data_IF_344879850014
#
_entry.id   IF_344879850014
#
_cell.length_a   1.000
_cell.length_b   1.000
_cell.length_c   1.000
_cell.angle_alpha   90.00
_cell.angle_beta   90.00
_cell.angle_gamma   90.00
#
_symmetry.space_group_name_H-M   'P 1'
#
loop_
_entity.id
_entity.type
_entity.pdbx_description
1 polymer ?
#
# COMPACT_ATOMS: atom_id res chain seq x y z
N UNK A 1 -27.44 5.60 5.69
CA UNK A 1 -27.31 4.33 6.36
C UNK A 1 -26.37 3.67 5.40
N UNK A 2 -26.09 3.42 4.42
CA UNK A 2 -25.27 2.14 4.06
C UNK A 2 -23.58 2.45 4.49
N UNK A 3 -23.38 3.76 4.68
CA UNK A 3 -22.26 3.68 5.22
C UNK A 3 -21.65 2.46 6.49
N UNK A 4 -22.54 2.04 7.14
CA UNK A 4 -22.35 1.79 8.27
C UNK A 4 -22.51 0.10 8.02
N UNK A 5 -23.21 -0.18 6.79
CA UNK A 5 -23.11 -1.43 6.20
C UNK A 5 -21.84 -2.11 6.16
N UNK A 6 -20.96 -1.25 6.30
CA UNK A 6 -19.45 -1.78 5.51
C UNK A 6 -18.47 -1.57 6.43
N UNK A 7 -18.71 -1.25 7.42
CA UNK A 7 -17.96 -1.22 8.84
C UNK A 7 -18.24 -2.26 9.69
N UNK A 8 -17.33 -2.98 9.95
CA UNK A 8 -17.44 -4.07 11.42
C UNK A 8 -16.91 -3.39 12.50
N UNK A 9 -17.45 -3.72 13.82
CA UNK A 9 -16.93 -2.90 15.31
C UNK A 9 -15.47 -4.00 15.84
N UNK A 10 -14.94 -4.07 16.73
CA UNK A 10 -13.75 -4.92 17.62
C UNK A 10 -14.82 -6.01 17.91
N UNK A 11 -15.65 -5.93 18.84
CA UNK A 11 -17.24 -6.79 18.92
C UNK A 11 -17.94 -7.51 18.21
N UNK A 12 -17.41 -7.36 16.70
CA UNK A 12 -18.82 -8.00 16.01
C UNK A 12 -18.56 -9.63 15.79
N UNK A 13 -19.84 -10.11 15.73
CA UNK A 13 -19.40 -11.22 15.16
C UNK A 13 -19.02 -11.77 14.00
N UNK A 14 -17.70 -12.06 13.42
CA UNK A 14 -17.85 -12.35 11.92
C UNK A 14 -17.67 -14.05 11.53
N UNK A 15 -18.15 -14.38 10.92
CA UNK A 15 -17.52 -15.50 10.31
C UNK A 15 -16.24 -15.86 10.55
N UNK A 16 -15.72 -17.21 10.56
CA UNK A 16 -14.30 -17.48 9.89
C UNK A 16 -14.15 -17.96 8.46
N UNK A 17 -13.44 -16.64 8.15
CA UNK A 17 -12.90 -16.49 6.50
C UNK A 17 -11.82 -16.38 6.58
N UNK A 18 -11.09 -16.90 5.13
CA UNK A 18 -9.73 -16.40 4.77
C UNK A 18 -10.04 -15.94 2.97
N UNK A 19 -9.08 -14.83 2.66
CA UNK A 19 -9.88 -13.85 1.92
C UNK A 19 -8.36 -13.60 1.22
N UNK A 20 -7.71 -13.94 0.12
CA UNK A 20 -6.32 -12.80 -0.16
C UNK A 20 -7.02 -12.38 -1.72
N UNK A 21 -6.07 -11.57 -2.02
CA UNK A 21 -6.13 -11.21 -3.25
C UNK A 21 -5.92 -11.73 -4.47
N UNK A 22 -5.52 -12.74 -4.58
CA UNK A 22 -5.13 -13.87 -5.77
C UNK A 22 -6.62 -14.68 -5.67
N UNK A 23 -7.50 -14.85 -4.82
CA UNK A 23 -8.51 -15.78 -4.63
C UNK A 23 -9.71 -15.50 -5.44
N UNK A 24 -10.78 -16.26 -5.67
CA UNK A 24 -12.25 -15.78 -6.44
C UNK A 24 -13.39 -16.18 -5.31
N UNK A 25 -14.50 -15.43 -5.47
CA UNK A 25 -15.68 -15.37 -4.66
C UNK A 25 -16.69 -15.63 -5.34
N UNK A 26 -17.66 -16.88 -5.08
CA UNK A 26 -18.35 -17.10 -6.30
C UNK A 26 -17.85 -17.29 -7.57
N UNK A 27 -16.83 -17.87 -8.02
CA UNK A 27 -16.03 -18.46 -9.36
C UNK A 27 -15.80 -16.69 -9.80
N UNK A 28 -15.83 -15.63 -9.57
CA UNK A 28 -14.60 -14.18 -10.44
C UNK A 28 -13.63 -14.19 -9.29
N UNK A 29 -13.16 -13.68 -9.75
CA UNK A 29 -11.67 -13.02 -9.07
C UNK A 29 -12.11 -11.29 -8.71
N UNK A 30 -11.04 -11.60 -7.50
CA UNK A 30 -11.66 -10.22 -7.01
C UNK A 30 -11.09 -9.15 -7.27
N UNK A 31 -10.12 -8.80 -7.99
CA UNK A 31 -10.50 -8.09 -9.02
C UNK A 31 -11.10 -7.73 -10.05
N UNK A 32 -12.19 -8.65 -10.80
CA UNK A 32 -13.11 -8.61 -11.46
C UNK A 32 -14.33 -8.17 -10.32
N UNK A 33 -14.23 -8.60 -9.39
CA UNK A 33 -15.36 -7.63 -8.18
C UNK A 33 -15.17 -6.96 -8.00
N UNK A 34 -14.13 -6.21 -7.68
CA UNK A 34 -13.62 -4.62 -7.37
C UNK A 34 -13.77 -3.97 -8.70
N UNK A 35 -13.40 -4.73 -9.62
CA UNK A 35 -13.69 -3.56 -11.27
C UNK A 35 -12.87 -2.14 -10.71
N UNK A 36 -13.25 -1.12 -10.97
CA UNK A 36 -12.63 0.43 -11.05
C UNK A 36 -12.71 0.83 -9.26
N UNK A 37 -13.20 0.12 -8.84
CA UNK A 37 -14.02 1.13 -7.66
C UNK A 37 -13.24 1.53 -6.73
N UNK A 38 -12.01 0.40 -6.49
CA UNK A 38 -10.33 1.43 -5.93
C UNK A 38 -9.89 2.32 -6.66
N UNK A 39 -9.80 2.38 -8.02
CA UNK A 39 -8.90 3.07 -8.84
C UNK A 39 -9.89 4.75 -8.60
N UNK A 40 -11.36 4.49 -9.24
CA UNK A 40 -12.08 5.84 -8.53
C UNK A 40 -12.13 5.86 -7.68
N UNK A 41 -12.28 5.48 -6.48
CA UNK A 41 -12.28 6.06 -5.05
C UNK A 41 -11.00 6.69 -4.70
N UNK A 42 -9.76 6.66 -5.28
CA UNK A 42 -8.49 7.26 -5.12
C UNK A 42 -8.33 8.14 -5.96
N UNK A 43 -9.24 8.59 -6.89
CA UNK A 43 -8.39 8.95 -8.20
C UNK A 43 -8.24 10.86 -8.11
N UNK A 44 -9.14 11.11 -7.28
CA UNK A 44 -9.01 12.56 -6.66
C UNK A 44 -8.16 12.84 -5.32
N UNK A 45 -7.55 11.46 -5.03
CA UNK A 45 -7.06 11.87 -3.61
C UNK A 45 -5.47 12.78 -3.43
N UNK A 46 -5.03 13.10 -4.56
CA UNK A 46 -4.23 13.93 -4.78
C UNK A 46 -2.91 13.01 -5.12
N UNK A 47 -1.97 13.25 -4.44
CA UNK A 47 -0.66 12.26 -4.13
C UNK A 47 -0.59 11.13 -2.96
N UNK A 48 -0.38 10.10 -3.97
CA UNK A 48 -0.77 8.85 -3.60
C UNK A 48 0.36 7.98 -3.02
N UNK A 49 0.63 7.36 -1.89
CA UNK A 49 2.20 6.35 -1.64
C UNK A 49 1.14 5.17 -1.37
N UNK A 50 1.38 4.25 -2.08
CA UNK A 50 1.08 3.09 -2.11
C UNK A 50 1.89 1.71 -1.52
N UNK A 51 1.50 1.54 -0.03
CA UNK A 51 2.10 0.76 0.21
C UNK A 51 1.81 -0.75 0.49
N UNK A 52 0.63 -1.04 -0.40
CA UNK A 52 0.06 -1.82 -0.96
C UNK A 52 1.43 -3.02 -1.39
N UNK A 53 1.01 -4.56 -0.97
CA UNK A 53 1.42 -5.10 -2.14
C UNK A 53 1.06 -5.74 -3.49
N UNK A 54 1.88 -5.77 -3.94
CA UNK A 54 1.95 -6.00 -6.03
C UNK A 54 0.29 -7.01 -5.93
N UNK A 55 -0.23 -7.96 -5.32
CA UNK A 55 -1.35 -8.52 -5.53
C UNK A 55 -2.19 -7.50 -5.01
N UNK A 56 -2.30 -6.59 -3.84
CA UNK A 56 -3.74 -5.93 -3.64
C UNK A 56 -3.29 -4.96 -5.07
N UNK A 57 -2.42 -3.96 -5.37
CA UNK A 57 -2.42 -3.12 -6.33
C UNK A 57 -3.21 -3.36 -7.38
N UNK A 58 -2.87 -4.71 -7.77
CA UNK A 58 -3.53 -5.34 -9.19
C UNK A 58 -5.14 -5.53 -9.22
N UNK A 59 -5.92 -5.37 -7.41
CA UNK A 59 -6.99 -5.14 -7.15
C UNK A 59 -7.82 -4.04 -7.47
N UNK A 60 -7.12 -2.79 -7.34
CA UNK A 60 -7.26 -1.36 -8.01
C UNK A 60 -5.92 -0.37 -8.12
N UNK A 61 -5.21 -0.58 -9.34
CA UNK A 61 -4.66 0.24 -9.72
C UNK A 61 -4.56 2.00 -9.46
N UNK A 62 -3.61 2.30 -8.97
CA UNK A 62 -3.77 3.81 -8.80
C UNK A 62 -2.71 4.23 -9.35
N UNK A 63 -2.62 5.05 -10.42
CA UNK A 63 -1.98 5.64 -11.35
C UNK A 63 -1.15 6.51 -11.00
N UNK A 64 0.23 6.73 -11.08
CA UNK A 64 0.63 7.80 -10.65
C UNK A 64 1.30 7.68 -9.15
N UNK A 65 0.90 6.95 -8.27
CA UNK A 65 1.01 6.23 -7.09
C UNK A 65 2.21 6.28 -6.92
N UNK A 66 3.02 6.95 -5.97
CA UNK A 66 4.11 6.22 -5.33
C UNK A 66 4.35 5.00 -4.45
N UNK A 67 5.05 3.72 -5.20
CA UNK A 67 4.89 2.43 -4.65
C UNK A 67 6.56 2.42 -4.14
N UNK A 68 6.39 1.27 -3.07
CA UNK A 68 7.34 1.27 -2.25
C UNK A 68 7.99 -0.17 -2.50
N UNK A 69 8.99 -0.34 -2.67
CA UNK A 69 9.81 -1.55 -2.47
C UNK A 69 10.57 -1.13 -1.69
N UNK A 70 11.31 -3.00 -0.79
CA UNK A 70 12.02 -2.98 0.06
C UNK A 70 13.15 -3.89 -0.20
N UNK A 71 14.39 -3.67 -0.71
CA UNK A 71 15.15 -4.80 -0.54
C UNK A 71 16.26 -4.64 0.70
N UNK A 72 17.33 -5.98 0.49
CA UNK A 72 18.39 -5.91 1.14
C UNK A 72 19.34 -5.58 0.73
N UNK A 73 19.92 -4.31 1.22
CA UNK A 73 21.09 -3.11 0.68
C UNK A 73 22.46 -4.44 0.63
N UNK A 74 22.66 -5.22 0.76
CA UNK A 74 23.73 -5.74 0.44
C UNK A 74 23.77 -7.01 -0.19
N UNK A 75 22.22 -7.19 -0.71
CA UNK A 75 22.09 -8.42 -1.97
C UNK A 75 20.89 -8.02 -3.12
N UNK A 76 20.53 -6.99 -3.05
CA UNK A 76 19.41 -6.26 -3.46
C UNK A 76 18.54 -7.06 -3.54
N UNK A 77 17.79 -7.98 -3.05
CA UNK A 77 16.77 -9.18 -2.72
C UNK A 77 15.77 -8.57 -2.16
N UNK A 78 14.51 -8.47 -3.01
CA UNK A 78 13.20 -7.73 -2.32
C UNK A 78 13.48 -8.95 -1.14
N UNK A 79 12.80 -8.06 -0.09
CA UNK A 79 12.21 -8.43 1.39
C UNK A 79 10.95 -8.85 1.27
N UNK A 80 10.55 -10.42 1.36
CA UNK A 80 9.64 -10.99 1.37
C UNK A 80 8.59 -10.74 2.40
N UNK A 81 8.94 -11.20 3.99
CA UNK A 81 8.32 -11.48 4.63
C UNK A 81 8.17 -10.02 5.81
N UNK A 82 9.72 -9.82 6.36
CA UNK A 82 9.35 -8.55 6.66
C UNK A 82 9.26 -7.36 6.05
N UNK A 83 8.94 -7.35 4.62
CA UNK A 83 8.59 -5.53 4.12
C UNK A 83 7.31 -5.14 4.52
N UNK A 84 6.28 -5.39 5.46
CA UNK A 84 5.29 -4.96 6.01
C UNK A 84 5.61 -4.12 7.10
N UNK A 85 6.47 -4.87 8.09
CA UNK A 85 7.22 -4.12 9.12
C UNK A 85 8.22 -2.72 8.50
N UNK A 86 8.83 -2.72 7.60
CA UNK A 86 9.32 -1.93 7.20
C UNK A 86 8.56 -0.73 6.40
N UNK A 87 7.28 -0.57 5.89
CA UNK A 87 6.35 -0.42 5.41
C UNK A 87 5.59 0.37 6.24
N UNK A 88 5.29 -0.34 7.25
CA UNK A 88 4.50 0.13 8.60
C UNK A 88 5.25 1.30 9.32
N UNK A 89 6.81 0.83 9.48
CA UNK A 89 7.54 2.25 9.85
C UNK A 89 7.71 3.17 9.05
N UNK A 90 8.03 3.20 7.96
CA UNK A 90 7.19 4.14 6.70
C UNK A 90 6.71 4.57 7.01
N UNK A 91 5.47 4.28 7.10
CA UNK A 91 4.04 5.41 7.22
C UNK A 91 3.88 5.62 8.42
N UNK A 92 4.46 5.49 9.34
CA UNK A 92 4.65 5.91 10.82
C UNK A 92 5.21 7.34 10.58
N UNK A 93 6.34 7.27 9.91
CA UNK A 93 7.16 8.91 9.95
C UNK A 93 6.90 9.53 9.16
N UNK A 94 5.89 8.84 8.01
CA UNK A 94 4.77 9.27 6.94
C UNK A 94 3.36 10.51 7.29
N UNK A 95 2.85 9.56 8.15
CA UNK A 95 1.72 10.31 8.72
C UNK A 95 1.38 11.54 9.03
N UNK A 96 3.02 11.88 9.96
CA UNK A 96 2.76 13.19 10.65
C UNK A 96 2.58 14.62 9.70
N UNK A 97 2.89 13.90 8.35
CA UNK A 97 3.51 15.00 7.80
C UNK A 97 2.46 15.46 6.43
N UNK A 98 2.11 15.77 6.08
CA UNK A 98 1.51 16.10 4.58
C UNK A 98 2.40 16.31 3.26
N UNK A 99 3.11 15.35 3.02
CA UNK A 99 3.76 15.37 1.96
C UNK A 99 2.67 14.66 0.78
N UNK A 100 3.46 16.16 -0.11
CA UNK A 100 2.47 16.12 -1.63
C UNK A 100 3.72 15.55 -2.76
N UNK A 101 4.85 15.57 -2.71
CA UNK A 101 5.70 15.16 -3.64
C UNK A 101 6.50 13.57 -3.35
N UNK A 102 7.21 12.71 -4.10
CA UNK A 102 8.06 11.60 -3.86
C UNK A 102 9.32 12.33 -3.16
N UNK A 103 9.75 13.47 -4.31
CA UNK A 103 11.09 14.40 -3.21
C UNK A 103 10.63 14.26 -1.79
N UNK A 104 9.89 14.98 -1.07
CA UNK A 104 9.42 15.63 0.23
C UNK A 104 9.03 14.06 0.85
N UNK A 105 8.76 12.92 0.22
CA UNK A 105 8.76 11.48 0.85
C UNK A 105 10.51 11.59 0.99
N UNK A 106 11.12 11.27 0.30
CA UNK A 106 12.47 11.27 0.19
C UNK A 106 13.41 11.60 1.34
N UNK A 107 12.58 13.09 1.25
CA UNK A 107 13.55 14.03 2.37
C UNK A 107 13.02 13.66 3.87
N UNK A 108 11.82 12.87 4.00
CA UNK A 108 11.22 12.96 5.51
C UNK A 108 11.75 11.52 5.49
N UNK A 109 12.47 10.56 5.03
CA UNK A 109 12.60 9.59 4.70
C UNK A 109 14.22 9.32 5.54
N UNK A 110 14.94 10.06 4.48
CA UNK A 110 16.11 10.69 4.96
C UNK A 110 16.60 11.15 6.02
N UNK A 111 15.55 11.84 6.91
CA UNK A 111 15.85 12.22 7.76
C UNK A 111 15.58 11.52 8.75
N UNK A 112 14.84 10.65 8.83
CA UNK A 112 14.37 9.27 9.68
C UNK A 112 15.24 8.31 9.70
N UNK A 113 16.28 8.45 9.28
CA UNK A 113 17.45 7.78 9.21
C UNK A 113 17.15 6.46 8.23
N UNK A 114 16.47 6.47 7.39
CA UNK A 114 16.40 5.31 6.04
C UNK A 114 16.93 5.61 4.73
N UNK A 115 17.35 4.13 4.40
CA UNK A 115 18.34 4.17 3.03
C UNK A 115 17.37 4.27 2.18
N UNK A 116 17.01 5.69 1.31
CA UNK A 116 15.59 5.80 0.07
C UNK A 116 16.35 6.20 -1.08
N UNK A 117 16.00 5.57 -2.25
CA UNK A 117 16.02 6.35 -3.43
C UNK A 117 14.87 6.14 -4.30
N UNK A 118 14.34 7.40 -4.96
CA UNK A 118 13.73 7.36 -6.10
C UNK A 118 13.56 7.30 -7.35
N UNK A 119 13.16 6.42 -7.97
CA UNK A 119 13.21 6.63 -9.53
C UNK A 119 11.47 6.14 -9.83
N UNK A 120 11.27 7.55 -10.76
CA UNK A 120 10.29 7.57 -11.39
C UNK A 120 9.07 7.18 -10.02
N UNK A 121 8.19 6.74 -9.91
CA UNK A 121 7.18 6.36 -9.11
C UNK A 121 7.58 5.06 -8.61
N UNK A 122 8.93 4.96 -8.63
CA UNK A 122 9.37 3.62 -7.32
C UNK A 122 10.01 4.21 -6.16
N UNK A 123 9.99 4.00 -5.03
CA UNK A 123 10.67 4.60 -3.76
C UNK A 123 10.97 3.18 -3.52
N UNK A 124 12.21 2.77 -3.60
CA UNK A 124 13.10 1.85 -2.93
C UNK A 124 13.96 2.49 -1.85
N UNK A 125 13.97 1.03 -0.81
CA UNK A 125 14.22 1.49 0.54
C UNK A 125 14.92 -0.03 1.39
N UNK A 126 16.23 0.43 1.03
CA UNK A 126 16.98 -0.98 1.68
C UNK A 126 17.06 -0.87 3.32
N UNK A 127 17.20 -2.10 3.16
CA UNK A 127 17.45 -2.43 4.94
C UNK A 127 18.43 -3.78 5.31
#
# INVERSE_FOLDING_TARGET
>A
SDVYKRQVRAGDLIPRYRLSAGMKLGGKTLRAWWGSAVTDALADCGFVVDMRSGAYQNLGPVPGALTIRVEQADTGKVVSHFNKKYKGELARVLAPHDASSASEVVDLSVAAGFDVSVDGTLLTMRV
#
